data_IF_224857198395
#
_entry.id   IF_224857198395
#
_cell.length_a   1.000
_cell.length_b   1.000
_cell.length_c   1.000
_cell.angle_alpha   90.00
_cell.angle_beta   90.00
_cell.angle_gamma   90.00
#
_symmetry.space_group_name_H-M   'P 1'
#
loop_
_entity.id
_entity.type
_entity.pdbx_description
1 polymer ?
#
# COMPACT_ATOMS: atom_id res chain seq x y z
N UNK A 1 -55.62 17.75 94.79
CA UNK A 1 -54.87 19.15 94.59
C UNK A 1 -53.28 18.57 93.77
N UNK A 2 -52.38 18.48 95.06
CA UNK A 2 -51.20 18.08 95.39
C UNK A 2 -50.61 17.00 94.09
N UNK A 3 -51.74 15.99 93.54
CA UNK A 3 -50.73 14.80 92.93
C UNK A 3 -52.15 15.26 91.85
N UNK A 4 -52.19 15.93 91.54
CA UNK A 4 -53.06 16.30 89.92
C UNK A 4 -51.74 17.13 89.93
N UNK A 5 -50.97 18.24 90.16
CA UNK A 5 -49.98 19.06 90.21
C UNK A 5 -48.77 18.61 89.88
N UNK A 6 -48.54 17.76 90.13
CA UNK A 6 -47.48 16.51 90.73
C UNK A 6 -47.53 15.92 89.11
N UNK A 7 -48.80 15.71 88.28
CA UNK A 7 -49.07 14.34 87.58
C UNK A 7 -48.79 15.75 86.29
N UNK A 8 -49.47 16.81 86.61
CA UNK A 8 -49.42 17.66 85.39
C UNK A 8 -47.61 18.24 85.12
N UNK A 9 -46.88 18.26 86.33
CA UNK A 9 -45.51 18.94 85.65
C UNK A 9 -44.63 17.82 85.30
N UNK A 10 -45.01 16.35 85.78
CA UNK A 10 -44.52 15.08 85.19
C UNK A 10 -44.88 14.94 83.39
N UNK A 11 -45.94 15.39 83.14
CA UNK A 11 -46.35 15.55 81.68
C UNK A 11 -45.44 16.55 81.12
N UNK A 12 -45.28 18.23 81.40
CA UNK A 12 -44.32 19.48 81.13
C UNK A 12 -42.90 18.57 80.99
N UNK A 13 -42.65 18.16 81.86
CA UNK A 13 -41.07 17.72 81.85
C UNK A 13 -40.75 16.49 81.03
N UNK A 14 -41.64 15.62 81.14
CA UNK A 14 -41.50 14.62 79.68
C UNK A 14 -41.62 14.97 78.60
N UNK A 15 -42.43 16.02 77.87
CA UNK A 15 -42.90 16.52 77.01
C UNK A 15 -41.40 17.46 76.48
N UNK A 16 -41.44 18.15 77.26
CA UNK A 16 -39.86 19.13 76.60
C UNK A 16 -38.34 17.84 76.86
N UNK A 17 -38.21 17.18 77.35
CA UNK A 17 -37.39 16.03 77.54
C UNK A 17 -37.56 15.66 76.14
N UNK A 18 -38.96 14.80 75.86
CA UNK A 18 -39.11 14.21 74.55
C UNK A 18 -39.19 14.95 73.42
N UNK A 19 -39.10 16.31 73.49
CA UNK A 19 -39.19 17.43 72.22
C UNK A 19 -37.71 17.68 71.88
N UNK A 20 -37.47 17.88 72.67
CA UNK A 20 -35.30 17.96 72.69
C UNK A 20 -34.35 17.08 72.46
N UNK A 21 -35.18 15.59 73.00
CA UNK A 21 -34.51 14.26 72.16
C UNK A 21 -34.79 14.26 70.87
N UNK A 22 -36.12 14.40 70.34
CA UNK A 22 -36.21 14.34 68.90
C UNK A 22 -35.67 15.29 68.13
N UNK A 23 -36.05 16.84 68.29
CA UNK A 23 -35.12 17.87 67.99
C UNK A 23 -33.45 17.60 67.64
N UNK A 24 -32.71 17.01 68.63
CA UNK A 24 -31.49 15.99 68.62
C UNK A 24 -31.16 15.45 68.24
N UNK A 25 -31.71 14.38 67.81
CA UNK A 25 -31.92 13.16 66.96
C UNK A 25 -31.82 13.24 65.47
N UNK A 26 -32.97 13.93 64.94
CA UNK A 26 -33.14 14.74 63.91
C UNK A 26 -32.02 15.32 63.36
N UNK A 27 -32.18 16.29 63.88
CA UNK A 27 -30.74 17.67 63.80
C UNK A 27 -29.25 16.40 63.58
N UNK A 28 -29.03 15.18 64.36
CA UNK A 28 -28.05 14.45 63.85
C UNK A 28 -28.31 13.49 63.05
N UNK A 29 -29.57 13.00 62.54
CA UNK A 29 -29.34 12.42 61.05
C UNK A 29 -29.17 13.24 59.68
N UNK A 30 -29.94 14.24 60.00
CA UNK A 30 -29.61 15.61 59.09
C UNK A 30 -28.07 16.29 58.73
N UNK A 31 -27.38 15.84 59.79
CA UNK A 31 -26.08 15.83 59.37
C UNK A 31 -25.44 14.70 59.09
N UNK A 32 -26.01 13.64 59.24
CA UNK A 32 -25.25 12.34 58.55
C UNK A 32 -25.42 12.35 57.55
N UNK A 33 -26.53 12.38 57.22
CA UNK A 33 -27.02 12.18 55.34
C UNK A 33 -26.14 14.03 54.88
N UNK A 34 -26.17 14.72 54.93
CA UNK A 34 -25.44 15.86 55.38
C UNK A 34 -23.67 15.24 54.54
N UNK A 35 -22.62 14.66 55.96
CA UNK A 35 -21.65 14.48 55.51
C UNK A 35 -21.40 13.46 54.51
N UNK A 36 -22.30 12.21 55.11
CA UNK A 36 -22.56 10.90 53.99
C UNK A 36 -23.12 11.64 52.17
N UNK A 37 -23.67 12.50 51.98
CA UNK A 37 -23.67 13.30 50.87
C UNK A 37 -22.43 13.98 50.41
N UNK A 38 -21.91 14.76 51.01
CA UNK A 38 -20.26 15.53 50.97
C UNK A 38 -19.68 14.37 50.65
N UNK A 39 -19.08 13.20 51.40
CA UNK A 39 -18.58 12.05 50.67
C UNK A 39 -18.76 11.61 49.52
N UNK A 40 -20.04 11.16 49.35
CA UNK A 40 -20.22 10.22 47.70
C UNK A 40 -20.25 11.43 47.06
N UNK A 41 -20.46 12.51 46.58
CA UNK A 41 -19.71 13.42 45.58
C UNK A 41 -18.29 13.66 45.64
N UNK A 42 -17.55 13.82 46.83
CA UNK A 42 -16.15 13.94 46.99
C UNK A 42 -15.34 12.44 46.12
N UNK A 43 -16.04 11.41 46.56
CA UNK A 43 -15.47 9.85 45.93
C UNK A 43 -15.96 10.13 44.39
N UNK A 44 -16.97 10.48 43.71
CA UNK A 44 -17.16 10.48 42.90
C UNK A 44 -16.65 11.31 41.84
N UNK A 45 -15.97 12.44 42.38
CA UNK A 45 -15.48 13.65 41.65
C UNK A 45 -13.76 13.01 41.50
N UNK A 46 -13.10 12.10 42.19
CA UNK A 46 -11.95 11.98 42.49
C UNK A 46 -12.19 10.52 41.33
N UNK A 47 -13.56 9.72 41.55
CA UNK A 47 -13.26 8.98 41.11
C UNK A 47 -13.23 9.14 39.26
N UNK A 48 -14.22 10.43 39.15
CA UNK A 48 -14.38 10.41 37.28
C UNK A 48 -13.29 11.53 36.99
N UNK A 49 -12.11 12.00 37.78
CA UNK A 49 -11.15 12.34 37.48
C UNK A 49 -10.01 11.50 37.27
N UNK A 50 -10.33 10.14 38.08
CA UNK A 50 -9.20 9.20 38.03
C UNK A 50 -9.10 8.40 36.64
N UNK A 51 -10.87 8.52 36.12
CA UNK A 51 -10.90 7.79 34.64
C UNK A 51 -10.57 8.29 33.75
N UNK A 52 -10.65 10.06 33.98
CA UNK A 52 -10.74 11.06 32.87
C UNK A 52 -9.22 11.14 32.81
N UNK A 53 -7.75 10.79 33.74
CA UNK A 53 -7.04 11.38 33.68
C UNK A 53 -6.53 9.29 32.69
N UNK A 54 -6.87 8.53 33.35
CA UNK A 54 -6.37 6.95 32.87
C UNK A 54 -7.25 6.90 31.03
N UNK A 55 -8.12 7.34 30.90
CA UNK A 55 -8.23 7.43 29.43
C UNK A 55 -7.50 8.47 28.64
N UNK A 56 -7.63 9.29 29.03
CA UNK A 56 -6.17 10.46 28.07
C UNK A 56 -4.96 9.45 28.21
N UNK A 57 -4.44 9.06 29.15
CA UNK A 57 -3.00 7.95 28.88
C UNK A 57 -3.47 7.23 28.21
N UNK A 58 -4.70 6.22 28.28
CA UNK A 58 -4.77 5.22 27.35
C UNK A 58 -4.60 5.26 25.88
N UNK A 59 -5.08 7.17 25.62
CA UNK A 59 -5.65 7.70 24.65
C UNK A 59 -4.09 7.87 23.74
N UNK A 60 -3.09 8.37 24.65
CA UNK A 60 -1.89 8.71 24.32
C UNK A 60 -1.10 7.73 23.28
N UNK A 61 -0.78 6.35 25.06
CA UNK A 61 -0.81 5.11 25.01
C UNK A 61 -0.47 4.34 23.22
N UNK A 62 -2.04 4.37 22.96
CA UNK A 62 -2.43 3.89 21.64
C UNK A 62 -2.30 4.78 20.03
N UNK A 63 -1.82 6.12 20.61
CA UNK A 63 -1.48 7.01 20.15
C UNK A 63 -0.18 6.99 19.37
N UNK A 64 1.04 6.66 20.41
CA UNK A 64 2.28 6.36 20.12
C UNK A 64 2.02 4.80 19.75
N UNK A 65 1.57 3.63 20.05
CA UNK A 65 1.93 2.65 19.41
C UNK A 65 1.54 2.77 17.66
N UNK A 66 0.17 3.35 17.53
CA UNK A 66 -0.38 3.34 16.69
C UNK A 66 0.86 4.00 15.66
N UNK A 67 1.53 5.18 15.91
CA UNK A 67 2.10 5.69 14.93
C UNK A 67 3.51 4.94 14.94
N UNK A 68 3.86 4.22 15.81
CA UNK A 68 4.91 3.47 15.66
C UNK A 68 4.55 2.20 15.14
N UNK A 69 3.65 1.31 14.60
CA UNK A 69 2.88 0.59 13.94
C UNK A 69 3.26 1.52 12.43
N UNK A 70 2.53 2.25 12.25
CA UNK A 70 2.33 3.17 10.65
C UNK A 70 4.15 3.44 10.41
N UNK A 71 4.85 4.21 11.37
CA UNK A 71 6.28 4.46 10.64
C UNK A 71 6.53 3.39 10.47
N UNK A 72 6.64 1.55 11.16
CA UNK A 72 7.22 0.50 10.50
C UNK A 72 6.64 -0.01 9.12
N UNK A 73 5.59 0.34 9.29
CA UNK A 73 4.87 -0.18 7.54
C UNK A 73 5.17 1.19 6.61
N UNK A 74 5.47 1.90 6.82
CA UNK A 74 5.71 2.79 5.95
C UNK A 74 7.24 2.77 5.79
N UNK A 75 8.17 1.97 6.54
CA UNK A 75 9.47 2.00 6.04
C UNK A 75 9.39 0.18 5.30
N UNK A 76 8.77 -0.38 5.85
CA UNK A 76 8.86 -1.77 5.22
C UNK A 76 8.19 -1.41 3.48
N UNK A 77 7.28 -1.17 3.37
CA UNK A 77 6.63 -0.55 2.20
C UNK A 77 7.75 0.43 1.45
N UNK A 78 8.62 1.16 1.96
CA UNK A 78 9.77 1.73 1.41
C UNK A 78 10.75 0.80 0.77
N UNK A 79 11.18 0.09 1.67
CA UNK A 79 12.25 -0.96 1.45
C UNK A 79 11.77 -2.25 0.31
N UNK A 80 10.32 -2.36 0.00
CA UNK A 80 9.65 -3.15 -0.67
C UNK A 80 9.73 -2.62 -2.40
N UNK A 81 9.69 -1.03 -2.23
CA UNK A 81 9.41 -0.33 -3.25
C UNK A 81 10.63 -0.18 -3.95
N UNK A 82 11.98 0.18 -2.96
CA UNK A 82 13.18 0.56 -3.59
C UNK A 82 13.82 -0.79 -4.32
N UNK A 83 13.55 -2.52 -3.65
CA UNK A 83 13.81 -3.23 -4.42
C UNK A 83 13.10 -3.64 -5.07
N UNK A 84 12.06 -3.04 -5.88
CA UNK A 84 10.83 -3.14 -7.47
C UNK A 84 11.83 -2.50 -8.20
N UNK A 85 12.02 -1.32 -7.61
CA UNK A 85 12.71 0.07 -8.41
C UNK A 85 14.02 -0.69 -8.99
N UNK A 86 14.97 -1.13 -8.57
CA UNK A 86 16.35 -1.53 -8.67
C UNK A 86 16.10 -3.07 -9.38
N UNK A 87 15.09 -3.62 -9.28
CA UNK A 87 14.89 -4.61 -10.34
C UNK A 87 14.54 -4.12 -11.94
N UNK A 88 13.30 -3.29 -11.72
CA UNK A 88 13.04 -2.73 -12.91
C UNK A 88 13.97 -1.84 -13.67
N UNK A 89 15.07 -1.11 -13.08
CA UNK A 89 16.53 -0.98 -13.33
C UNK A 89 17.08 -1.88 -14.30
N UNK A 90 17.36 -2.50 -13.25
CA UNK A 90 18.58 -3.80 -13.78
C UNK A 90 17.64 -4.65 -15.14
N UNK A 91 16.40 -4.66 -15.05
CA UNK A 91 15.48 -4.88 -16.50
C UNK A 91 15.97 -4.05 -17.71
N UNK A 92 15.49 -2.66 -17.70
CA UNK A 92 15.84 -1.60 -18.24
C UNK A 92 17.37 -1.80 -18.71
N UNK A 93 18.30 -2.09 -17.93
CA UNK A 93 20.04 -1.94 -18.67
C UNK A 93 19.47 -3.31 -20.13
N UNK A 94 19.21 -4.39 -19.02
CA UNK A 94 19.20 -5.38 -19.98
C UNK A 94 18.20 -5.71 -20.98
N UNK A 95 17.39 -4.78 -21.06
CA UNK A 95 16.60 -4.91 -22.62
C UNK A 95 17.25 -3.50 -23.44
N UNK A 96 17.68 -2.49 -22.73
CA UNK A 96 18.68 -1.81 -23.69
C UNK A 96 20.10 -2.44 -24.02
N UNK A 97 21.02 -2.88 -23.59
CA UNK A 97 21.75 -4.20 -24.17
C UNK A 97 20.91 -4.97 -24.96
N UNK A 98 20.22 -5.34 -25.28
CA UNK A 98 19.52 -6.23 -26.29
C UNK A 98 19.07 -5.73 -27.04
N UNK A 99 18.97 -4.37 -27.41
CA UNK A 99 18.36 -3.73 -28.47
C UNK A 99 19.24 -2.98 -29.19
N UNK A 100 20.65 -2.78 -28.35
CA UNK A 100 22.00 -2.43 -29.13
C UNK A 100 22.23 -3.62 -29.45
N UNK A 101 22.54 -4.55 -29.33
CA UNK A 101 22.77 -6.06 -29.92
C UNK A 101 21.83 -6.69 -31.50
N UNK A 102 20.25 -6.36 -31.37
CA UNK A 102 19.46 -6.40 -32.03
C UNK A 102 20.21 -5.32 -33.49
N UNK A 103 20.26 -4.20 -33.20
CA UNK A 103 20.49 -2.96 -33.80
C UNK A 103 22.14 -3.29 -34.29
N UNK A 104 22.71 -3.88 -33.91
CA UNK A 104 23.67 -4.13 -34.79
C UNK A 104 23.87 -5.36 -35.79
N UNK A 105 22.93 -6.22 -35.33
CA UNK A 105 22.80 -7.63 -35.92
C UNK A 105 21.71 -7.26 -36.77
N UNK A 106 20.63 -6.28 -37.07
CA UNK A 106 19.88 -5.54 -38.00
C UNK A 106 20.86 -4.85 -39.09
N UNK A 107 21.87 -3.73 -38.87
CA UNK A 107 22.59 -3.49 -39.85
C UNK A 107 23.53 -4.55 -40.60
N UNK A 108 24.38 -5.93 -40.08
CA UNK A 108 24.78 -6.49 -40.15
C UNK A 108 24.10 -7.43 -40.68
N UNK A 109 22.79 -7.65 -41.03
CA UNK A 109 21.83 -8.26 -42.03
C UNK A 109 21.28 -7.19 -42.57
N UNK A 110 21.27 -6.04 -42.66
CA UNK A 110 21.00 -5.15 -43.87
C UNK A 110 22.78 -5.34 -45.30
N UNK A 111 23.82 -4.61 -44.74
CA UNK A 111 25.00 -4.84 -45.38
C UNK A 111 24.65 -6.23 -45.86
N UNK A 112 24.71 -7.45 -45.73
CA UNK A 112 25.01 -8.34 -46.35
C UNK A 112 23.51 -8.46 -47.32
N UNK A 113 22.86 -8.17 -47.29
CA UNK A 113 21.62 -7.80 -48.57
C UNK A 113 21.88 -7.12 -49.48
N UNK A 114 22.17 -6.13 -48.90
CA UNK A 114 23.23 -5.37 -50.32
C UNK A 114 24.13 -5.99 -50.93
N UNK A 115 24.90 -6.70 -50.22
CA UNK A 115 26.11 -7.37 -51.14
C UNK A 115 25.25 -8.47 -51.54
N UNK A 116 24.42 -9.33 -51.33
CA UNK A 116 24.07 -9.94 -51.73
C UNK A 116 23.34 -9.95 -53.44
N UNK A 117 22.59 -8.62 -53.17
CA UNK A 117 22.03 -8.13 -54.36
C UNK A 117 22.71 -7.84 -55.51
N UNK A 118 23.99 -6.92 -54.98
CA UNK A 118 25.16 -6.58 -56.05
C UNK A 118 25.83 -7.84 -56.88
N UNK A 119 26.09 -9.02 -55.92
CA UNK A 119 26.83 -10.16 -56.15
C UNK A 119 25.54 -10.81 -57.43
N UNK A 120 24.41 -10.53 -57.21
CA UNK A 120 23.37 -11.24 -58.06
C UNK A 120 22.73 -10.70 -59.30
N UNK A 121 23.36 -9.15 -59.55
CA UNK A 121 23.33 -8.33 -60.20
C UNK A 121 24.60 -8.64 -61.29
N UNK A 122 26.04 -9.15 -60.73
CA UNK A 122 26.69 -9.37 -61.33
C UNK A 122 27.43 -10.64 -61.93
N UNK A 123 26.47 -11.78 -61.30
CA UNK A 123 26.34 -12.82 -61.21
C UNK A 123 25.11 -12.52 -63.02
N UNK A 124 24.49 -11.98 -63.23
CA UNK A 124 23.70 -11.48 -64.44
C UNK A 124 23.98 -11.48 -65.41
N UNK A 125 24.56 -10.18 -65.06
CA UNK A 125 25.42 -9.86 -66.34
C UNK A 125 26.85 -10.54 -66.81
N UNK A 126 27.65 -11.39 -65.69
CA UNK A 126 28.36 -12.64 -66.23
C UNK A 126 27.68 -13.61 -67.28
N UNK A 127 26.78 -13.73 -66.88
CA UNK A 127 25.62 -14.63 -67.58
C UNK A 127 25.50 -14.71 -69.18
N UNK A 128 24.76 -13.25 -69.14
CA UNK A 128 24.63 -12.76 -70.40
C UNK A 128 25.55 -12.03 -71.61
N UNK A 129 27.06 -12.19 -70.44
CA UNK A 129 28.10 -12.20 -71.35
C UNK A 129 28.58 -13.26 -71.95
N UNK A 130 28.71 -14.21 -71.04
CA UNK A 130 28.99 -14.93 -71.11
C UNK A 130 28.13 -16.61 -72.46
N UNK A 131 26.32 -16.17 -72.06
CA UNK A 131 25.81 -16.64 -73.54
C UNK A 131 26.09 -15.67 -75.11
N UNK A 132 26.06 -14.53 -74.96
CA UNK A 132 26.72 -13.56 -76.07
C UNK A 132 28.09 -14.19 -76.39
N UNK A 133 28.77 -14.47 -76.12
CA UNK A 133 30.17 -15.40 -76.39
C UNK A 133 29.92 -16.75 -76.99
N UNK A 134 29.14 -17.57 -76.17
CA UNK A 134 28.43 -18.99 -76.76
C UNK A 134 27.92 -18.54 -77.94
N UNK A 135 27.06 -17.90 -78.29
CA UNK A 135 26.69 -17.66 -79.66
C UNK A 135 27.53 -16.94 -80.65
N UNK A 136 28.45 -16.28 -80.37
CA UNK A 136 29.87 -16.01 -80.93
C UNK A 136 30.07 -17.08 -81.17
N UNK A 137 30.61 -17.91 -80.70
CA UNK A 137 31.65 -19.21 -80.62
C UNK A 137 30.62 -20.39 -81.69
N UNK A 138 29.26 -20.53 -81.26
CA UNK A 138 28.91 -21.44 -82.11
C UNK A 138 28.22 -21.19 -83.37
N UNK A 139 27.95 -19.66 -83.62
CA UNK A 139 27.82 -19.00 -85.11
C UNK A 139 26.64 -19.24 -84.82
N UNK A 140 25.45 -19.58 -84.19
CA UNK A 140 23.93 -19.95 -83.86
C UNK A 140 23.59 -19.37 -82.51
N UNK A 141 22.36 -18.44 -82.87
CA UNK A 141 21.89 -17.87 -81.48
C UNK A 141 20.98 -18.98 -80.56
N UNK A 142 20.85 -18.66 -79.44
CA UNK A 142 20.34 -19.37 -78.58
C UNK A 142 18.89 -20.26 -78.99
N UNK A 143 17.70 -19.66 -79.72
CA UNK A 143 17.13 -19.91 -80.72
C UNK A 143 17.61 -20.94 -81.79
N UNK A 144 18.35 -20.58 -82.74
CA UNK A 144 18.86 -21.44 -83.43
C UNK A 144 19.45 -23.10 -83.25
N UNK A 145 20.04 -22.75 -82.17
CA UNK A 145 20.57 -24.07 -81.43
C UNK A 145 19.81 -24.73 -80.95
N UNK A 146 18.78 -23.95 -80.35
CA UNK A 146 17.43 -25.37 -79.66
C UNK A 146 16.17 -25.57 -80.89
N UNK A 147 16.32 -24.63 -82.18
CA UNK A 147 15.53 -25.36 -83.31
C UNK A 147 16.41 -26.77 -84.08
N UNK A 148 17.67 -26.18 -83.83
CA UNK A 148 18.23 -27.95 -84.49
C UNK A 148 18.56 -29.00 -83.66
N UNK A 149 18.91 -28.47 -81.91
CA UNK A 149 18.12 -29.71 -81.09
C UNK A 149 16.94 -30.09 -81.15
N UNK A 150 15.85 -29.84 -81.41
CA UNK A 150 14.31 -30.20 -81.60
C UNK A 150 14.55 -30.81 -82.91
N UNK A 151 15.00 -30.54 -84.54
CA UNK A 151 15.17 -31.22 -85.33
C UNK A 151 15.78 -32.45 -85.47
N UNK A 152 16.66 -32.16 -84.75
CA UNK A 152 17.37 -33.48 -84.52
C UNK A 152 16.76 -34.98 -83.41
N UNK A 153 16.14 -34.61 -82.96
CA UNK A 153 15.18 -35.29 -81.55
C UNK A 153 13.84 -35.72 -82.46
N UNK A 154 13.95 -35.16 -83.48
CA UNK A 154 12.45 -35.73 -84.18
C UNK A 154 13.06 -36.47 -85.51
#
# INVERSE_FOLDING_TARGET
MLTVVAALIGICVGAIGAATCLLALSGSRVRAAETKRERVLGDAERDAETVRRESQVEAREQAVQLRSEIEAEVQDTRLQVAKVEERIVQKEEEIDARLIEIERREQGLGDREVHAKALQEELKEAKDEALVALERLSGLTVHEAKQQLLERST
#
